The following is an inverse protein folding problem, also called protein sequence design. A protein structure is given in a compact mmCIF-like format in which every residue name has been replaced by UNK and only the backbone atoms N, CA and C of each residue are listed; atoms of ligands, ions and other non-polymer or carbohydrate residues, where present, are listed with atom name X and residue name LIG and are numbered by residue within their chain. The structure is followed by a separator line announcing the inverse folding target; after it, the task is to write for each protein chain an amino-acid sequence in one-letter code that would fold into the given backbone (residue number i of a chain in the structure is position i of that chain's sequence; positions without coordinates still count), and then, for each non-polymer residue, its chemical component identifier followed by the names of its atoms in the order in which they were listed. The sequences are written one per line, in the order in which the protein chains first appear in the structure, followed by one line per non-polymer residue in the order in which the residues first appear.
data_IF_521327733911
#
_entry.id   IF_521327733911
#
_cell.length_a   1.000
_cell.length_b   1.000
_cell.length_c   1.000
_cell.angle_alpha   90.00
_cell.angle_beta   90.00
_cell.angle_gamma   90.00
#
_symmetry.space_group_name_H-M   'P 1'
#
loop_
_entity.id
_entity.type
_entity.pdbx_description
1 polymer ?
#
# COMPACT_ATOMS: atom_id res chain seq x y z
N UNK A 1 -14.02 -30.57 19.00
CA UNK A 1 -12.46 -30.20 18.22
C UNK A 1 -11.90 -29.55 19.63
N UNK A 2 -10.65 -29.86 20.39
CA UNK A 2 -10.27 -28.91 21.21
C UNK A 2 -9.16 -28.31 20.71
N UNK A 3 -9.52 -27.55 20.73
CA UNK A 3 -8.28 -25.94 20.23
C UNK A 3 -7.42 -26.32 20.96
N UNK A 4 -6.08 -25.90 20.25
CA UNK A 4 -4.73 -26.48 21.14
C UNK A 4 -4.63 -24.57 21.19
N UNK A 5 -4.39 -24.37 22.15
CA UNK A 5 -3.75 -22.97 22.73
C UNK A 5 -1.81 -23.10 22.15
N UNK A 6 -1.50 -22.11 21.55
CA UNK A 6 -0.22 -22.03 21.28
C UNK A 6 -0.01 -21.41 22.76
N UNK A 7 0.67 -22.05 23.64
CA UNK A 7 1.43 -20.46 24.81
C UNK A 7 2.66 -20.11 23.72
N UNK A 8 2.28 -18.72 23.81
CA UNK A 8 2.67 -17.00 23.40
C UNK A 8 3.46 -17.18 24.43
N UNK A 9 4.70 -16.83 24.51
CA UNK A 9 5.89 -16.57 25.71
C UNK A 9 5.85 -14.91 25.92
N UNK A 10 6.02 -14.53 24.28
CA UNK A 10 6.09 -12.90 24.57
C UNK A 10 5.24 -13.02 22.60
N UNK A 11 4.32 -11.56 23.08
CA UNK A 11 3.85 -11.25 21.99
C UNK A 11 4.06 -9.84 21.75
N UNK A 12 4.67 -9.27 20.69
CA UNK A 12 4.97 -7.71 20.26
C UNK A 12 3.95 -7.18 19.12
N UNK A 13 3.24 -6.63 19.41
CA UNK A 13 2.39 -5.90 17.95
C UNK A 13 2.65 -4.67 17.35
N UNK A 14 3.42 -4.56 16.09
CA UNK A 14 3.58 -3.65 15.41
C UNK A 14 2.06 -2.72 14.56
N UNK A 15 1.96 -1.29 15.11
CA UNK A 15 0.71 -1.31 14.72
C UNK A 15 0.61 -0.06 13.44
N UNK A 16 0.74 -0.21 12.77
CA UNK A 16 1.09 0.12 10.89
C UNK A 16 -0.46 0.95 10.73
N UNK A 17 -1.26 0.62 11.73
CA UNK A 17 -2.77 1.75 12.23
C UNK A 17 -2.55 3.18 12.48
N UNK A 18 -1.54 3.60 13.28
CA UNK A 18 -0.73 4.84 13.42
C UNK A 18 -0.48 5.79 11.92
N UNK A 19 -0.19 5.30 10.92
CA UNK A 19 0.01 5.78 9.78
C UNK A 19 -1.09 6.71 9.02
N UNK A 20 -0.77 7.79 8.76
CA UNK A 20 -1.44 8.97 8.54
C UNK A 20 -2.60 8.67 8.00
N UNK A 21 -3.38 7.66 7.49
CA UNK A 21 -4.26 7.32 6.57
C UNK A 21 -4.81 6.01 7.57
N UNK A 22 -4.20 5.68 8.76
CA UNK A 22 -5.01 4.56 9.13
C UNK A 22 -4.41 3.36 8.38
N UNK A 23 -3.47 2.99 7.75
CA UNK A 23 -3.32 1.33 7.10
C UNK A 23 -1.62 1.60 7.09
N UNK A 24 -0.75 0.31 6.28
CA UNK A 24 -0.02 -0.24 6.00
C UNK A 24 0.34 0.32 4.54
N UNK A 25 -0.30 0.79 4.24
CA UNK A 25 -0.21 1.54 2.49
C UNK A 25 0.48 2.43 2.47
N UNK A 26 0.30 3.18 3.65
CA UNK A 26 1.53 4.36 3.14
C UNK A 26 3.00 3.90 3.27
N UNK A 27 3.44 3.00 4.23
CA UNK A 27 5.16 2.99 3.96
C UNK A 27 5.19 2.34 2.31
N UNK A 28 4.40 2.23 1.46
CA UNK A 28 4.60 1.62 0.61
C UNK A 28 4.87 3.13 -0.49
N UNK A 29 3.43 4.45 -0.19
CA UNK A 29 3.08 5.32 -0.68
C UNK A 29 4.30 5.95 -0.72
N UNK A 30 4.82 6.05 0.24
CA UNK A 30 6.08 7.44 0.75
C UNK A 30 7.01 6.80 -0.44
N UNK A 31 7.64 6.05 -0.60
CA UNK A 31 8.79 5.44 -1.63
C UNK A 31 8.14 5.64 -3.00
N UNK A 32 6.85 5.24 -3.52
CA UNK A 32 6.07 5.16 -5.21
C UNK A 32 5.80 6.73 -5.34
N UNK A 33 4.88 7.35 -4.31
CA UNK A 33 5.07 8.53 -4.60
C UNK A 33 6.55 9.55 -4.97
N UNK A 34 7.45 9.73 -4.41
CA UNK A 34 9.11 9.93 -4.14
C UNK A 34 9.45 9.68 -6.03
N UNK A 35 8.77 8.22 -5.95
CA UNK A 35 9.48 8.06 -7.20
C UNK A 35 8.87 8.08 -8.28
N UNK A 36 6.93 8.49 -8.05
CA UNK A 36 6.64 9.15 -9.36
C UNK A 36 7.37 10.65 -9.52
N UNK A 37 7.24 11.88 -8.39
CA UNK A 37 8.08 12.84 -8.48
C UNK A 37 9.15 13.01 -9.41
N UNK A 38 10.56 12.37 -8.47
CA UNK A 38 11.98 11.92 -9.61
C UNK A 38 11.72 11.48 -11.11
N UNK A 39 10.45 11.23 -11.82
CA UNK A 39 10.02 10.59 -12.49
C UNK A 39 9.27 11.96 -13.90
N UNK A 40 8.83 12.77 -13.00
CA UNK A 40 8.22 14.03 -13.69
C UNK A 40 7.02 13.65 -13.55
N UNK A 41 6.28 12.95 -12.92
CA UNK A 41 4.80 12.29 -13.06
C UNK A 41 3.98 14.37 -12.47
N UNK A 42 3.14 13.92 -13.03
CA UNK A 42 2.11 15.08 -12.65
C UNK A 42 0.72 14.75 -12.09
N UNK A 43 0.50 13.19 -12.55
CA UNK A 43 -0.78 12.20 -12.33
C UNK A 43 0.04 10.96 -11.71
N UNK A 44 -0.81 10.90 -10.57
CA UNK A 44 -0.85 9.47 -10.19
C UNK A 44 -2.28 8.58 -10.10
N UNK A 45 -2.19 7.49 -9.98
CA UNK A 45 -3.23 6.31 -10.54
C UNK A 45 -3.57 5.10 -9.91
N UNK A 46 -4.42 4.80 -9.19
CA UNK A 46 -4.56 3.63 -8.85
C UNK A 46 -6.34 3.10 -9.33
N UNK A 47 -6.17 1.96 -9.68
CA UNK A 47 -7.60 0.85 -8.97
C UNK A 47 -7.79 0.56 -7.70
N UNK A 48 -8.59 1.08 -7.20
CA UNK A 48 -8.61 0.78 -5.96
C UNK A 48 -9.97 1.07 -5.37
N UNK A 49 -10.59 0.85 -4.26
CA UNK A 49 -11.93 1.00 -3.36
C UNK A 49 -11.48 1.15 -1.56
N UNK A 50 -10.39 0.71 -1.60
CA UNK A 50 -9.82 1.13 -0.07
C UNK A 50 -8.71 1.77 0.39
N UNK A 51 -7.80 1.18 1.05
CA UNK A 51 -6.57 1.51 1.70
C UNK A 51 -5.71 2.42 1.09
N UNK A 52 -5.59 1.60 -0.32
CA UNK A 52 -4.34 1.83 -1.77
C UNK A 52 -4.89 3.16 -2.20
N UNK A 53 -6.29 3.34 -1.81
CA UNK A 53 -6.76 4.88 -3.02
C UNK A 53 -6.66 5.91 -2.06
N UNK A 54 -7.05 5.71 -0.28
CA UNK A 54 -6.79 6.50 0.30
C UNK A 54 -5.63 7.29 0.43
N UNK A 55 -4.14 6.07 0.67
CA UNK A 55 -2.72 6.41 0.97
C UNK A 55 -2.62 7.28 -0.20
N UNK A 56 -2.57 6.74 -1.80
CA UNK A 56 -2.28 7.41 -2.73
C UNK A 56 -2.94 9.05 -2.62
N UNK A 57 -4.18 8.68 -2.35
CA UNK A 57 -4.82 10.11 -2.45
C UNK A 57 -3.74 11.72 -1.45
N UNK A 58 -4.18 11.15 -0.26
CA UNK A 58 -3.04 11.46 0.41
C UNK A 58 -1.56 12.28 0.28
N UNK A 59 -0.87 11.03 -0.18
CA UNK A 59 0.53 11.25 -0.33
C UNK A 59 0.97 12.52 -1.88
N UNK A 60 0.04 11.69 -2.57
CA UNK A 60 -0.25 12.71 -3.93
C UNK A 60 -0.50 14.53 -3.78
N UNK A 61 -1.42 14.35 -2.44
CA UNK A 61 -1.91 15.86 -2.18
C UNK A 61 -0.69 16.34 -1.38
N UNK A 62 -0.04 16.01 -0.70
CA UNK A 62 0.91 16.18 0.02
C UNK A 62 2.47 16.58 -0.68
N UNK A 63 2.78 15.70 -1.98
CA UNK A 63 3.24 16.17 -3.06
C UNK A 63 2.87 16.98 -4.31
N UNK A 64 1.50 17.42 -4.06
CA UNK A 64 1.23 18.40 -5.43
C UNK A 64 1.42 18.16 -6.65
N UNK A 65 0.67 16.69 -6.72
CA UNK A 65 0.36 15.72 -7.90
C UNK A 65 -1.27 15.41 -7.88
N UNK A 66 -1.55 15.80 -9.19
CA UNK A 66 -3.60 15.30 -9.36
C UNK A 66 -3.25 13.65 -9.46
N UNK A 67 -4.13 13.17 -8.38
CA UNK A 67 -4.36 11.58 -7.86
C UNK A 67 -5.77 11.42 -8.67
N UNK A 68 -5.85 10.56 -9.37
CA UNK A 68 -7.04 9.59 -9.62
C UNK A 68 -7.29 7.97 -9.66
N UNK A 69 -8.41 7.45 -8.89
CA UNK A 69 -9.07 6.52 -8.23
C UNK A 69 -10.13 5.97 -9.51
N UNK A 70 -9.63 5.06 -9.93
CA UNK A 70 -10.45 3.98 -10.98
C UNK A 70 -11.13 3.47 -10.04
N UNK A 71 -12.72 2.88 -10.20
CA UNK A 71 -12.97 1.88 -9.72
C UNK A 71 -14.53 1.87 -10.33
N UNK A 72 -15.40 0.48 -10.14
CA UNK A 72 -16.88 0.19 -10.27
C UNK A 72 -17.57 1.31 -9.88
N UNK A 73 -18.34 1.61 -10.65
CA UNK A 73 -19.90 2.52 -10.74
C UNK A 73 -20.53 2.04 -9.61
N UNK A 74 -20.36 0.97 -8.99
CA UNK A 74 -21.32 -0.32 -8.07
C UNK A 74 -20.87 0.15 -6.52
N UNK A 75 -19.68 1.25 -6.82
CA UNK A 75 -18.64 1.05 -5.30
C UNK A 75 -19.71 2.29 -4.41
N UNK A 76 -20.26 1.83 -3.59
CA UNK A 76 -20.69 2.62 -2.44
C UNK A 76 -19.85 4.08 -2.01
N UNK A 77 -20.07 4.80 -2.07
CA UNK A 77 -19.53 6.38 -1.70
C UNK A 77 -18.76 6.36 -0.45
N UNK A 78 -18.98 5.46 0.48
CA UNK A 78 -18.50 5.28 1.70
C UNK A 78 -17.01 4.94 1.83
N UNK A 79 -16.85 3.90 1.11
CA UNK A 79 -15.20 2.78 0.76
C UNK A 79 -14.45 3.60 -0.15
N UNK A 80 -14.48 4.75 -0.65
CA UNK A 80 -13.99 5.53 -0.94
C UNK A 80 -13.91 7.25 -0.50
N UNK A 81 -14.66 7.58 0.26
CA UNK A 81 -15.13 8.66 1.34
C UNK A 81 -13.44 9.48 1.58
N UNK A 82 -12.70 8.75 1.72
CA UNK A 82 -11.16 9.01 2.59
C UNK A 82 -10.53 9.72 1.69
N UNK A 83 -10.28 9.20 0.35
CA UNK A 83 -9.92 9.47 -0.68
C UNK A 83 -10.30 10.98 -1.27
N UNK A 84 -11.34 10.51 -1.66
CA UNK A 84 -12.19 11.70 -1.96
C UNK A 84 -12.13 13.02 -0.87
N UNK A 85 -11.87 12.83 0.15
CA UNK A 85 -11.55 13.82 1.14
C UNK A 85 -9.99 14.42 0.99
N UNK A 86 -9.56 14.03 0.60
CA UNK A 86 -7.82 13.67 0.19
C UNK A 86 -7.65 14.61 -1.45
N UNK A 87 -8.90 14.72 -2.06
CA UNK A 87 -8.57 15.34 -3.39
C UNK A 87 -8.60 14.60 -4.27
N UNK A 88 -8.64 13.24 -4.35
CA UNK A 88 -8.52 12.66 -6.04
C UNK A 88 -9.76 12.66 -6.60
N UNK A 89 -9.60 12.85 -8.11
CA UNK A 89 -10.66 12.38 -8.82
C UNK A 89 -11.29 10.45 -8.48
N UNK A 90 -12.51 10.48 -8.58
CA UNK A 90 -12.73 9.48 -8.82
C UNK A 90 -13.73 9.32 -9.92
N UNK A 91 -12.67 8.32 -10.60
CA UNK A 91 -13.28 7.54 -12.15
C UNK A 91 -14.22 6.36 -12.28
N UNK A 92 -16.04 6.48 -12.32
CA UNK A 92 -16.36 5.44 -11.97
C UNK A 92 -16.61 5.05 -13.64
N UNK A 93 -16.11 3.88 -13.79
CA UNK A 93 -16.45 2.65 -14.56
C UNK A 93 -17.45 1.60 -15.04
N UNK A 94 -18.16 1.19 -16.20
CA UNK A 94 -19.13 0.45 -16.19
C UNK A 94 -18.73 -0.85 -15.98
N UNK A 95 -19.09 -1.57 -15.27
CA UNK A 95 -18.15 -3.13 -15.23
C UNK A 95 -17.92 -3.37 -13.93
N UNK A 96 -16.56 -4.23 -14.43
CA UNK A 96 -16.09 -4.77 -12.52
C UNK A 96 -14.85 -3.60 -12.14
N UNK A 97 -14.22 -4.54 -11.35
CA UNK A 97 -12.80 -3.90 -11.00
C UNK A 97 -11.90 -4.43 -11.85
N UNK A 98 -11.74 -5.70 -12.55
CA UNK A 98 -10.98 -5.64 -13.58
C UNK A 98 -11.06 -4.64 -14.76
N UNK A 99 -12.16 -4.28 -15.24
CA UNK A 99 -12.86 -3.02 -16.23
C UNK A 99 -11.78 -2.31 -15.79
N UNK A 100 -12.12 -1.61 -14.33
CA UNK A 100 -11.75 -0.17 -13.92
C UNK A 100 -10.05 -0.52 -14.09
N UNK A 101 -9.32 -1.54 -13.35
CA UNK A 101 -7.92 -1.44 -13.78
C UNK A 101 -7.58 -1.38 -15.53
N UNK A 102 -8.56 -2.35 -15.90
CA UNK A 102 -8.27 -2.18 -17.56
C UNK A 102 -8.12 -0.43 -18.32
N UNK A 103 -9.35 0.41 -17.63
CA UNK A 103 -9.82 1.44 -18.16
C UNK A 103 -8.33 2.24 -17.86
N UNK A 104 -7.98 2.38 -16.64
CA UNK A 104 -6.91 3.20 -16.00
C UNK A 104 -5.85 3.13 -16.50
N UNK A 105 -5.29 1.70 -17.13
CA UNK A 105 -4.26 1.18 -17.45
C UNK A 105 -4.12 1.75 -18.96
N UNK A 106 -5.42 1.87 -20.00
CA UNK A 106 -5.42 2.66 -20.88
C UNK A 106 -5.45 3.84 -21.22
N UNK A 107 -5.81 4.92 -19.92
CA UNK A 107 -5.90 5.54 -20.09
C UNK A 107 -4.42 6.87 -19.41
N UNK A 108 -3.44 5.95 -19.06
CA UNK A 108 -2.27 6.01 -18.12
C UNK A 108 -1.40 6.99 -19.79
N UNK A 109 -1.14 7.76 -19.76
CA UNK A 109 0.07 8.59 -20.56
C UNK A 109 1.78 8.58 -20.14
N UNK A 110 2.61 9.69 -20.35
CA UNK A 110 3.71 9.72 -20.37
C UNK A 110 4.05 10.64 -18.81
N UNK A 111 2.81 11.29 -18.46
CA UNK A 111 2.57 12.14 -17.30
C UNK A 111 2.05 11.73 -15.99
N UNK A 112 1.82 9.85 -16.23
CA UNK A 112 0.91 9.42 -15.53
C UNK A 112 2.03 8.25 -14.94
N UNK A 113 1.81 8.02 -13.13
CA UNK A 113 2.25 7.00 -12.76
C UNK A 113 1.30 5.77 -12.13
N UNK A 114 1.14 4.74 -12.60
CA UNK A 114 0.89 3.93 -11.89
C UNK A 114 1.03 3.60 -10.14
N UNK A 115 0.12 3.28 -9.54
CA UNK A 115 0.55 2.98 -7.89
C UNK A 115 -0.54 2.29 -7.02
N UNK A 116 -0.57 1.22 -8.49
CA UNK A 116 -1.50 -0.13 -8.04
C UNK A 116 0.21 -1.28 -7.41
N UNK A 117 -0.73 -2.47 -6.19
CA UNK A 117 -0.30 -3.59 -6.07
C UNK A 117 1.64 -3.59 -6.83
N UNK A 118 1.18 -3.61 -7.67
CA UNK A 118 2.19 -4.52 -9.16
C UNK A 118 3.99 -3.40 -8.98
N UNK A 119 3.21 -1.80 -8.41
CA UNK A 119 4.29 -1.28 -8.46
C UNK A 119 5.69 -1.71 -7.36
N UNK A 120 6.89 -1.80 -8.13
CA UNK A 120 7.61 -2.46 -7.40
C UNK A 120 8.25 -1.49 -6.29
N UNK A 121 8.67 -0.11 -6.43
CA UNK A 121 8.27 0.68 -5.31
C UNK A 121 7.61 0.91 -3.65
N UNK A 122 6.63 0.44 -4.60
CA UNK A 122 5.32 0.09 -3.20
C UNK A 122 6.43 -0.72 -2.27
N UNK A 123 6.52 -2.13 -2.55
CA UNK A 123 7.12 -3.21 -2.04
C UNK A 123 8.06 -2.97 -1.20
N UNK A 124 9.20 -1.88 -1.85
CA UNK A 124 10.53 -1.32 -1.19
C UNK A 124 9.70 -0.45 -0.30
N UNK A 125 8.91 0.13 -0.07
CA UNK A 125 8.42 1.12 0.79
C UNK A 125 7.81 -0.03 1.94
N UNK A 126 7.13 -0.37 1.58
CA UNK A 126 6.71 -1.81 2.51
C UNK A 126 7.73 -2.13 3.54
N UNK A 127 8.63 -2.79 2.92
CA UNK A 127 9.97 -3.58 3.65
C UNK A 127 10.39 -2.80 4.89
N UNK A 128 10.17 -1.53 4.71
CA UNK A 128 10.58 -0.90 5.68
C UNK A 128 10.31 -1.01 7.03
N UNK A 129 8.81 -1.70 7.11
CA UNK A 129 7.95 -2.14 8.43
C UNK A 129 8.73 -2.96 9.38
N UNK A 130 9.04 -3.88 8.68
CA UNK A 130 9.84 -5.28 9.01
C UNK A 130 11.09 -4.77 9.03
N UNK A 131 12.08 -4.10 8.22
CA UNK A 131 13.81 -3.49 9.11
C UNK A 131 12.97 -2.69 10.52
N UNK A 132 12.03 -1.55 10.62
CA UNK A 132 12.07 -1.30 11.95
C UNK A 132 11.41 -2.24 12.76
N UNK A 133 10.87 -3.36 12.08
CA UNK A 133 10.58 -4.12 13.13
C UNK A 133 12.08 -4.78 13.93
N UNK A 134 12.65 -5.37 12.97
CA UNK A 134 13.79 -5.71 13.65
C UNK A 134 14.36 -4.94 14.57
N UNK A 135 14.98 -3.54 14.18
CA UNK A 135 15.16 -2.61 14.79
C UNK A 135 14.60 -2.23 15.94
N UNK A 136 13.85 -1.93 16.18
CA UNK A 136 12.50 -1.91 17.84
C UNK A 136 12.94 -3.44 18.78
N UNK A 137 13.16 -4.20 17.75
CA UNK A 137 13.84 -5.78 19.06
C UNK A 137 15.08 -6.12 19.06
N UNK A 138 15.40 -4.97 18.82
CA UNK A 138 17.08 -4.77 18.99
C UNK A 138 17.78 -5.97 18.10
N UNK A 139 17.31 -6.31 17.05
CA UNK A 139 17.55 -7.28 16.00
C UNK A 139 17.40 -8.80 16.45
N UNK A 140 16.63 -8.47 17.83
CA UNK A 140 16.43 -10.38 17.70
C UNK A 140 15.32 -10.78 17.06
N UNK A 141 15.09 -11.76 16.23
CA UNK A 141 14.30 -12.13 15.47
C UNK A 141 13.69 -13.19 15.96
N UNK A 142 11.90 -12.61 15.80
CA UNK A 142 11.13 -13.52 16.42
C UNK A 142 10.99 -14.82 15.56
N UNK A 143 10.27 -16.17 16.54
CA UNK A 143 10.25 -17.26 16.00
C UNK A 143 9.15 -17.44 14.63
N UNK A 144 7.77 -16.31 14.92
CA UNK A 144 7.26 -16.01 14.21
C UNK A 144 6.62 -14.60 13.85
N UNK A 145 6.43 -14.15 12.77
CA UNK A 145 5.88 -12.56 12.13
C UNK A 145 4.45 -13.38 11.57
N UNK A 146 3.55 -12.99 12.08
CA UNK A 146 1.92 -12.79 11.57
C UNK A 146 1.52 -11.23 11.29
N UNK A 147 0.65 -11.56 9.61
CA UNK A 147 0.41 -10.48 9.16
C UNK A 147 -0.87 -10.73 8.42
N UNK A 148 -1.52 -9.93 8.22
CA UNK A 148 -2.94 -9.92 6.89
C UNK A 148 -2.33 -10.57 5.56
N UNK A 149 -2.67 -11.71 5.32
CA UNK A 149 -2.65 -12.05 3.69
C UNK A 149 -3.79 -12.07 3.22
N UNK A 150 -3.68 -10.38 2.20
CA UNK A 150 -4.88 -10.24 1.49
C UNK A 150 -4.26 -10.45 -0.08
N UNK A 151 -4.01 -9.64 -0.78
CA UNK A 151 -2.87 -9.70 -2.38
C UNK A 151 -2.10 -9.93 -1.92
N UNK A 152 -1.06 -10.48 -0.68
CA UNK A 152 -0.05 -11.10 -0.46
C UNK A 152 1.11 -9.86 -0.75
N UNK A 153 0.99 -8.61 -1.10
CA UNK A 153 1.67 -7.80 -1.39
C UNK A 153 2.84 -7.21 -0.12
N UNK A 154 2.20 -7.33 0.89
CA UNK A 154 2.94 -7.35 2.85
C UNK A 154 3.60 -8.41 3.20
N UNK A 155 3.11 -9.60 2.39
CA UNK A 155 3.65 -10.57 2.88
C UNK A 155 5.00 -10.57 1.58
N UNK A 156 4.95 -10.52 0.48
CA UNK A 156 6.59 -10.70 -0.21
C UNK A 156 7.10 -9.27 0.23
N UNK A 157 6.95 -8.21 0.63
CA UNK A 157 7.29 -7.12 1.33
C UNK A 157 8.34 -7.70 2.63
N UNK A 158 7.58 -8.37 3.08
CA UNK A 158 8.78 -8.91 4.03
C UNK A 158 9.37 -9.97 4.08
N UNK A 159 9.01 -10.79 3.55
CA UNK A 159 10.07 -12.22 3.01
C UNK A 159 11.48 -11.06 1.98
N UNK A 160 11.05 -10.01 1.36
CA UNK A 160 12.42 -9.58 0.60
C UNK A 160 12.96 -8.63 1.75
N UNK A 161 12.29 -7.99 3.11
CA UNK A 161 13.24 -7.32 3.91
C UNK A 161 13.62 -8.41 4.46
N UNK A 162 13.52 -9.43 4.96
CA UNK A 162 14.15 -10.90 5.37
C UNK A 162 15.53 -10.87 4.64
N UNK A 163 15.38 -11.51 3.12
CA UNK A 163 16.22 -11.22 2.30
C UNK A 163 17.61 -10.86 1.86
N UNK A 164 16.66 -9.05 2.11
CA UNK A 164 17.48 -8.11 2.15
C UNK A 164 18.67 -8.11 3.42
N UNK A 165 18.18 -8.32 4.52
CA UNK A 165 18.91 -8.53 5.83
C UNK A 165 20.03 -9.59 6.01
N UNK A 166 20.03 -10.54 5.79
CA UNK A 166 20.48 -12.09 5.56
C UNK A 166 21.48 -11.39 4.62
N UNK A 167 21.28 -10.85 3.56
CA UNK A 167 22.32 -10.73 2.08
C UNK A 167 23.16 -9.83 3.12
N UNK A 168 22.89 -8.56 4.09
CA UNK A 168 23.94 -7.88 4.46
C UNK A 168 24.42 -8.34 5.76
N UNK A 169 24.43 -9.49 6.30
CA UNK A 169 24.71 -9.50 7.69
C UNK A 169 24.09 -9.21 8.85
#
# INVERSE_FOLDING_TARGET
MTSQYVDVLELSIKHLGWNPTGSFKDTGMTVAVTRAIARGASVVVCASTGNTAASMAAYAARAGLRARVFLPRSVAAAKVAQAEAYGAELVRVDGSFDDALSEMLRSADESTYVLNSLNPFRIAGQKTAVIELMEQLDWVVPDVIALPGGNLGNLTACGVALDDMLSLG
#
